data_IF_622307155610
#
_entry.id   IF_622307155610
#
_cell.length_a   1.000
_cell.length_b   1.000
_cell.length_c   1.000
_cell.angle_alpha   90.00
_cell.angle_beta   90.00
_cell.angle_gamma   90.00
#
_symmetry.space_group_name_H-M   'P 1'
#
loop_
_entity.id
_entity.type
_entity.pdbx_description
1 polymer ?
#
# COMPACT_ATOMS: atom_id res chain seq x y z
N UNK A 1 52.07 44.18 14.59
CA UNK A 1 51.60 42.68 14.91
C UNK A 1 50.35 42.70 14.81
N UNK A 2 49.74 42.42 14.04
CA UNK A 2 48.53 42.13 14.36
C UNK A 2 47.39 41.22 12.90
N UNK A 3 47.96 40.41 12.15
CA UNK A 3 46.91 39.64 10.78
C UNK A 3 47.50 37.92 10.94
N UNK A 4 46.98 37.29 11.84
CA UNK A 4 47.24 35.82 12.06
C UNK A 4 46.20 34.84 12.57
N UNK A 5 45.06 35.69 13.39
CA UNK A 5 44.13 35.35 13.89
C UNK A 5 42.65 34.89 13.47
N UNK A 6 42.42 35.20 12.23
CA UNK A 6 41.37 34.96 11.18
C UNK A 6 41.09 34.41 10.50
N UNK A 7 41.92 33.28 10.23
CA UNK A 7 42.04 32.21 9.53
C UNK A 7 41.28 31.04 9.83
N UNK A 8 41.57 30.30 11.18
CA UNK A 8 41.64 29.28 11.62
C UNK A 8 39.40 29.52 12.55
N UNK A 9 39.27 29.96 13.01
CA UNK A 9 38.01 30.15 12.65
C UNK A 9 36.97 29.26 11.99
N UNK A 10 37.00 29.74 10.74
CA UNK A 10 36.51 29.55 9.26
C UNK A 10 36.30 27.99 9.02
N UNK A 11 37.65 27.14 9.29
CA UNK A 11 37.53 25.96 8.70
C UNK A 11 36.54 24.47 10.27
N UNK A 12 36.35 25.41 11.07
CA UNK A 12 35.87 24.39 11.83
C UNK A 12 34.21 24.33 11.92
N UNK A 13 33.72 25.68 11.28
CA UNK A 13 32.52 25.92 11.60
C UNK A 13 32.07 25.03 9.77
N UNK A 14 32.59 24.79 8.71
CA UNK A 14 32.77 24.20 7.20
C UNK A 14 32.72 22.83 7.79
N UNK A 15 33.84 22.16 8.87
CA UNK A 15 33.79 20.53 9.38
C UNK A 15 32.51 20.57 10.42
N UNK A 16 31.72 21.46 11.08
CA UNK A 16 30.62 20.99 11.79
C UNK A 16 29.44 21.01 11.05
N UNK A 17 29.05 21.97 9.66
CA UNK A 17 28.22 21.83 8.77
C UNK A 17 27.85 20.68 8.38
N UNK A 18 29.48 19.80 7.49
CA UNK A 18 29.51 18.91 6.52
C UNK A 18 28.93 17.34 7.59
N UNK A 19 29.28 17.42 9.02
CA UNK A 19 28.69 16.31 9.67
C UNK A 19 27.32 16.51 9.80
N UNK A 20 26.63 17.54 9.87
CA UNK A 20 25.04 17.55 9.45
C UNK A 20 24.48 16.82 7.77
N UNK A 21 25.27 16.72 7.29
CA UNK A 21 24.99 15.71 5.99
C UNK A 21 24.54 14.35 6.33
N UNK A 22 25.11 13.96 6.99
CA UNK A 22 25.41 12.58 7.20
C UNK A 22 24.51 11.61 8.06
N UNK A 23 22.61 11.81 8.06
CA UNK A 23 22.22 11.22 7.88
C UNK A 23 20.62 11.57 7.07
N UNK A 24 20.59 11.41 5.96
CA UNK A 24 19.74 11.30 4.94
C UNK A 24 19.23 9.34 5.47
N UNK A 25 18.41 9.61 6.51
CA UNK A 25 17.60 7.78 6.82
C UNK A 25 16.87 8.34 5.61
N UNK A 26 16.89 7.27 4.52
CA UNK A 26 16.08 6.96 3.70
C UNK A 26 15.12 6.62 5.18
N UNK A 27 13.60 7.47 4.65
CA UNK A 27 12.82 7.13 5.60
C UNK A 27 11.96 5.89 5.35
N UNK A 28 11.59 5.62 6.67
CA UNK A 28 11.09 3.94 5.86
C UNK A 28 9.98 4.49 5.54
N UNK A 29 10.15 3.41 3.84
CA UNK A 29 9.74 3.80 2.85
C UNK A 29 7.98 3.92 3.22
N UNK A 30 7.20 4.83 2.47
CA UNK A 30 6.02 5.54 2.76
C UNK A 30 5.08 4.18 2.24
N UNK A 31 4.17 3.90 3.14
CA UNK A 31 3.61 2.72 3.06
C UNK A 31 3.58 1.35 4.32
N UNK A 32 4.43 1.50 5.29
CA UNK A 32 4.83 0.23 5.94
C UNK A 32 4.57 -0.03 7.40
N UNK A 33 4.33 -0.60 7.93
CA UNK A 33 3.14 -1.33 9.15
C UNK A 33 3.88 0.28 10.29
N UNK A 34 5.03 0.53 10.51
CA UNK A 34 5.49 1.21 11.13
C UNK A 34 5.32 2.75 11.23
N UNK A 35 4.70 2.95 9.92
CA UNK A 35 3.61 4.08 9.66
C UNK A 35 2.67 4.27 10.04
N UNK A 36 1.46 3.35 9.65
CA UNK A 36 0.34 2.42 9.80
C UNK A 36 -0.02 2.86 11.44
N UNK A 37 0.92 2.26 12.22
CA UNK A 37 0.93 2.34 13.25
C UNK A 37 1.10 3.42 13.95
N UNK A 38 1.75 4.70 13.21
CA UNK A 38 2.12 5.75 13.89
C UNK A 38 0.85 6.97 13.20
N UNK A 39 -0.29 6.72 12.76
CA UNK A 39 -1.34 7.26 12.04
C UNK A 39 -2.09 6.94 13.01
N UNK A 40 -3.18 7.95 13.34
CA UNK A 40 -4.56 8.25 14.03
C UNK A 40 -5.63 7.41 13.09
N UNK A 41 -6.61 6.64 14.28
CA UNK A 41 -7.39 6.01 13.54
C UNK A 41 -8.18 6.79 12.11
N UNK A 42 -8.46 8.12 12.09
CA UNK A 42 -8.90 9.15 11.03
C UNK A 42 -8.46 9.08 10.23
N UNK A 43 -6.77 9.14 9.91
CA UNK A 43 -5.57 9.24 8.90
C UNK A 43 -5.79 7.59 8.52
N UNK A 44 -6.18 6.53 9.19
CA UNK A 44 -6.01 4.96 8.71
C UNK A 44 -7.35 5.06 7.70
N UNK A 45 -8.57 5.87 8.09
CA UNK A 45 -9.96 5.79 7.56
C UNK A 45 -9.85 6.57 6.22
N UNK A 46 -9.39 7.87 6.48
CA UNK A 46 -8.82 8.68 4.87
C UNK A 46 -7.58 8.19 4.40
N UNK A 47 -6.78 6.98 4.72
CA UNK A 47 -6.52 6.29 3.46
C UNK A 47 -6.59 5.12 2.91
N UNK A 48 -7.88 4.25 3.63
CA UNK A 48 -8.56 3.55 3.25
C UNK A 48 -9.41 3.52 2.15
N UNK A 49 -10.22 4.86 2.46
CA UNK A 49 -11.33 5.65 1.67
C UNK A 49 -10.40 5.94 0.27
N UNK A 50 -9.58 6.85 0.36
CA UNK A 50 -8.93 6.90 -0.60
C UNK A 50 -8.19 6.29 -1.65
N UNK A 51 -7.85 5.20 -1.37
CA UNK A 51 -7.38 3.26 -1.81
C UNK A 51 -8.42 3.10 -2.54
N UNK A 52 -9.72 3.10 -1.65
CA UNK A 52 -11.19 2.49 -2.63
C UNK A 52 -11.72 3.40 -3.86
N UNK A 53 -11.58 4.46 -3.54
CA UNK A 53 -11.74 5.61 -4.22
C UNK A 53 -11.28 5.55 -5.55
N UNK A 54 -9.92 5.53 -5.02
CA UNK A 54 -8.61 5.77 -6.52
C UNK A 54 -8.94 4.25 -7.08
N UNK A 55 -9.25 2.71 -6.38
CA UNK A 55 -9.28 1.89 -7.10
C UNK A 55 -10.52 1.78 -8.03
N UNK A 56 -11.45 2.41 -7.55
CA UNK A 56 -12.81 2.73 -8.09
C UNK A 56 -12.90 3.50 -9.31
N UNK A 57 -11.85 4.50 -9.24
CA UNK A 57 -11.79 5.56 -10.45
C UNK A 57 -10.37 5.06 -11.37
N UNK A 58 -9.57 4.44 -10.91
CA UNK A 58 -8.95 3.91 -12.01
C UNK A 58 -9.54 2.54 -12.81
N UNK A 59 -9.89 2.00 -12.10
CA UNK A 59 -10.83 1.03 -13.04
C UNK A 59 -12.14 1.39 -13.90
N UNK A 60 -12.70 2.81 -13.64
CA UNK A 60 -13.98 3.58 -14.52
C UNK A 60 -12.79 4.33 -15.56
N UNK A 61 -11.48 4.44 -15.08
CA UNK A 61 -11.49 5.11 -16.56
C UNK A 61 -10.09 3.83 -17.18
N UNK A 62 -9.81 3.21 -17.26
CA UNK A 62 -9.28 1.66 -17.38
C UNK A 62 -10.48 1.00 -18.21
N UNK A 63 -11.41 1.25 -18.03
CA UNK A 63 -12.81 0.88 -18.85
C UNK A 63 -13.11 1.62 -19.28
N UNK A 64 -13.56 3.01 -19.73
CA UNK A 64 -13.60 3.85 -20.38
C UNK A 64 -12.57 4.19 -21.84
N UNK A 65 -11.37 3.98 -21.08
CA UNK A 65 -9.95 3.32 -22.45
C UNK A 65 -10.57 2.11 -23.06
N UNK A 66 -10.76 1.09 -22.11
CA UNK A 66 -11.30 0.43 -23.58
C UNK A 66 -12.19 0.20 -23.83
N UNK A 67 -13.26 0.75 -23.75
CA UNK A 67 -14.25 1.06 -24.32
C UNK A 67 -14.14 1.82 -25.45
N UNK A 68 -13.74 3.21 -25.49
CA UNK A 68 -13.23 3.70 -26.82
C UNK A 68 -12.12 3.06 -27.53
N UNK A 69 -11.37 2.50 -27.17
CA UNK A 69 -10.33 1.39 -28.12
C UNK A 69 -10.37 0.30 -28.56
N UNK A 70 -11.44 -0.37 -27.99
CA UNK A 70 -12.14 -1.62 -28.37
C UNK A 70 -13.21 -1.35 -29.45
N UNK A 71 -12.45 -0.42 -30.76
CA UNK A 71 -13.31 -0.80 -32.04
C UNK A 71 -12.56 -1.81 -32.57
N UNK A 72 -12.16 -2.98 -32.13
CA UNK A 72 -11.13 -3.74 -32.87
C UNK A 72 -12.31 -5.30 -32.60
N UNK A 73 -13.15 -5.11 -31.17
CA UNK A 73 -13.92 -6.42 -31.19
C UNK A 73 -15.55 -6.26 -31.56
N UNK A 74 -15.67 -5.04 -32.28
CA UNK A 74 -16.68 -4.47 -32.62
C UNK A 74 -17.38 -4.86 -34.14
N UNK A 75 -16.83 -6.20 -34.70
CA UNK A 75 -17.31 -7.23 -35.58
C UNK A 75 -18.28 -8.25 -35.42
N UNK A 76 -18.23 -8.12 -33.90
CA UNK A 76 -19.85 -9.10 -33.46
C UNK A 76 -20.67 -8.52 -33.17
N UNK A 77 -21.72 -8.66 -34.06
CA UNK A 77 -22.81 -7.92 -34.09
C UNK A 77 -23.98 -7.86 -33.05
N UNK A 78 -23.22 -8.55 -31.98
CA UNK A 78 -24.41 -8.37 -30.38
C UNK A 78 -22.93 -8.73 -29.46
N UNK A 79 -22.41 -7.76 -28.83
CA UNK A 79 -21.94 -7.83 -27.81
C UNK A 79 -22.91 -8.01 -26.87
N UNK A 80 -23.05 -9.18 -25.68
CA UNK A 80 -24.04 -9.15 -25.07
C UNK A 80 -23.41 -8.67 -23.28
N UNK A 81 -24.44 -7.94 -22.56
CA UNK A 81 -24.32 -6.96 -21.79
C UNK A 81 -23.03 -7.60 -20.41
N UNK A 82 -22.84 -9.11 -20.60
CA UNK A 82 -22.26 -10.00 -20.11
C UNK A 82 -20.44 -9.83 -20.56
N UNK A 83 -20.87 -9.47 -21.96
CA UNK A 83 -19.30 -9.25 -23.03
C UNK A 83 -18.87 -8.33 -22.58
N UNK A 84 -18.86 -7.09 -21.75
CA UNK A 84 -18.85 -5.90 -21.59
C UNK A 84 -16.92 -6.38 -21.18
N UNK A 85 -16.00 -5.89 -21.24
CA UNK A 85 -14.89 -6.02 -20.46
C UNK A 85 -14.71 -6.03 -19.21
N UNK A 86 -15.31 -4.62 -18.72
CA UNK A 86 -15.25 -4.12 -17.73
C UNK A 86 -15.76 -5.12 -16.46
N UNK A 87 -16.79 -5.94 -16.92
CA UNK A 87 -17.64 -6.61 -15.95
C UNK A 87 -16.66 -7.76 -14.49
N UNK A 88 -15.61 -7.91 -15.52
CA UNK A 88 -14.62 -8.91 -14.83
C UNK A 88 -13.24 -8.46 -14.43
N UNK A 89 -13.07 -7.02 -14.75
CA UNK A 89 -11.80 -6.28 -14.05
C UNK A 89 -11.45 -5.51 -13.33
N UNK A 90 -12.47 -5.70 -12.49
CA UNK A 90 -13.24 -4.83 -11.05
C UNK A 90 -12.93 -5.98 -9.77
N UNK A 91 -11.72 -5.31 -8.95
CA UNK A 91 -11.86 -5.84 -7.83
C UNK A 91 -12.80 -5.30 -6.85
N UNK A 92 -13.63 -5.97 -6.30
CA UNK A 92 -14.77 -5.76 -5.56
C UNK A 92 -14.84 -5.17 -4.00
N UNK A 93 -15.17 -4.51 -3.53
CA UNK A 93 -14.87 -4.18 -2.45
C UNK A 93 -15.88 -3.70 -1.30
N UNK A 94 -16.79 -4.37 -1.38
CA UNK A 94 -18.12 -4.56 -1.03
C UNK A 94 -18.20 -4.87 0.64
N UNK A 95 -17.18 -5.61 1.37
CA UNK A 95 -17.16 -5.91 2.84
C UNK A 95 -17.41 -4.76 3.36
N UNK A 96 -16.77 -3.35 2.77
CA UNK A 96 -16.92 -2.04 3.38
C UNK A 96 -18.95 -1.55 3.34
N UNK A 97 -19.39 -2.02 2.63
CA UNK A 97 -20.43 -1.13 1.65
C UNK A 97 -21.54 -1.54 3.43
N UNK A 98 -21.70 -0.82 4.44
CA UNK A 98 -23.00 -0.89 5.77
C UNK A 98 -23.92 0.03 4.59
N UNK A 99 -25.17 -0.86 4.55
CA UNK A 99 -26.70 -0.76 4.42
C UNK A 99 -26.70 1.34 5.30
N UNK A 100 -26.05 0.84 6.47
CA UNK A 100 -25.90 1.82 7.11
C UNK A 100 -25.49 3.24 6.83
N UNK A 101 -26.06 4.11 5.72
CA UNK A 101 -25.82 5.88 5.73
C UNK A 101 -24.08 5.74 4.53
N UNK A 102 -24.08 6.14 3.21
CA UNK A 102 -23.21 6.34 2.35
C UNK A 102 -21.88 7.25 3.02
N UNK A 103 -22.22 7.74 3.68
CA UNK A 103 -20.89 8.92 4.21
C UNK A 103 -20.00 8.34 5.90
N UNK A 104 -20.10 7.44 6.52
CA UNK A 104 -19.36 7.30 7.79
C UNK A 104 -18.39 5.66 7.70
N UNK A 105 -18.47 4.42 7.28
CA UNK A 105 -18.13 3.82 8.12
C UNK A 105 -17.36 2.67 7.11
N UNK A 106 -17.40 2.97 5.79
CA UNK A 106 -17.14 2.09 5.14
C UNK A 106 -15.27 1.65 4.70
N UNK A 107 -15.38 1.99 5.30
CA UNK A 107 -13.27 2.14 5.29
C UNK A 107 -13.14 0.74 6.31
N UNK A 108 -13.59 1.15 7.68
CA UNK A 108 -13.44 0.88 8.93
C UNK A 108 -13.42 -1.23 9.12
N UNK A 109 -13.64 -2.07 8.56
CA UNK A 109 -13.97 -3.27 7.95
C UNK A 109 -12.03 -3.60 7.65
N UNK A 110 -12.09 -3.00 6.79
CA UNK A 110 -10.36 -2.88 6.09
C UNK A 110 -9.19 -2.29 7.07
N UNK A 111 -10.04 -1.22 7.67
CA UNK A 111 -8.56 -0.45 8.63
C UNK A 111 -8.56 -1.60 9.92
N UNK A 112 -9.53 -2.30 10.37
CA UNK A 112 -9.68 -3.30 11.36
C UNK A 112 -8.76 -4.67 10.62
N UNK A 113 -8.69 -5.23 9.79
CA UNK A 113 -7.99 -6.27 9.05
C UNK A 113 -6.41 -5.88 9.62
N UNK A 114 -6.38 -4.45 8.80
CA UNK A 114 -5.03 -4.21 8.84
C UNK A 114 -4.08 -3.71 10.13
N UNK A 115 -4.89 -2.94 11.26
CA UNK A 115 -4.58 -2.98 12.47
C UNK A 115 -4.56 -4.48 13.53
N UNK A 116 -5.02 -5.34 12.87
CA UNK A 116 -4.96 -6.88 13.41
C UNK A 116 -3.64 -7.58 13.02
N UNK A 117 -3.65 -7.22 11.37
CA UNK A 117 -2.24 -7.66 10.78
C UNK A 117 -0.90 -7.62 11.86
N UNK A 118 -1.12 -5.83 11.92
CA UNK A 118 0.12 -5.43 12.39
C UNK A 118 0.61 -5.72 13.73
N UNK A 119 -0.25 -6.55 14.20
CA UNK A 119 -0.51 -7.20 15.33
C UNK A 119 0.88 -8.12 15.81
N UNK A 120 1.51 -8.60 14.38
CA UNK A 120 2.45 -9.20 14.35
C UNK A 120 3.38 -8.41 13.70
N UNK A 121 4.30 -8.49 14.97
CA UNK A 121 5.38 -8.03 14.97
C UNK A 121 6.29 -7.84 13.69
N UNK A 122 6.69 -9.12 13.09
CA UNK A 122 7.63 -9.35 12.31
C UNK A 122 7.17 -9.18 11.02
N UNK A 123 6.31 -8.64 10.46
CA UNK A 123 5.12 -8.06 9.85
C UNK A 123 5.16 -6.91 9.34
N UNK A 124 5.63 -6.05 10.28
CA UNK A 124 5.87 -4.56 10.20
C UNK A 124 6.51 -4.11 8.77
N UNK A 125 7.36 -4.57 8.28
CA UNK A 125 7.72 -4.94 6.96
C UNK A 125 6.95 -4.44 5.80
N UNK A 126 6.07 -5.49 6.16
CA UNK A 126 4.61 -5.35 5.11
C UNK A 126 4.27 -4.56 4.33
N UNK A 127 3.91 -3.71 3.30
CA UNK A 127 3.39 -2.45 2.75
C UNK A 127 1.88 -2.83 3.30
N UNK A 128 1.24 -1.36 4.08
CA UNK A 128 -0.29 -1.73 3.47
C UNK A 128 -1.27 -1.49 2.76
N UNK A 129 -0.31 -0.93 1.04
CA UNK A 129 -0.35 -1.00 -0.06
C UNK A 129 -1.04 -2.41 -0.74
N UNK A 130 0.19 -3.00 -0.42
CA UNK A 130 0.23 -4.75 -0.86
C UNK A 130 -0.75 -5.60 -0.24
N UNK A 131 -1.01 -4.82 1.04
CA UNK A 131 -2.15 -5.83 2.19
C UNK A 131 -3.88 -5.47 1.41
N UNK A 132 -3.66 -4.39 1.17
CA UNK A 132 -5.00 -3.90 0.75
C UNK A 132 -5.57 -4.35 -1.07
N UNK A 133 -4.34 -4.86 -1.18
CA UNK A 133 -4.97 -5.78 -2.92
C UNK A 133 -5.67 -7.17 -2.83
N UNK A 134 -4.81 -7.55 -0.97
CA UNK A 134 -5.62 -9.21 -1.29
C UNK A 134 -6.85 -8.71 0.15
N UNK A 135 -7.51 -7.59 0.02
CA UNK A 135 -8.76 -7.47 1.07
C UNK A 135 -10.24 -6.92 -0.33
N UNK A 136 -9.96 -7.37 -1.29
CA UNK A 136 -10.78 -7.49 -2.25
C UNK A 136 -12.03 -8.43 -2.38
N UNK A 137 -13.14 -8.50 -2.45
CA UNK A 137 -14.08 -9.50 -1.76
C UNK A 137 -13.90 -11.01 -2.58
N UNK A 138 -12.73 -11.13 -3.84
CA UNK A 138 -12.45 -12.24 -4.23
C UNK A 138 -11.42 -13.29 -3.66
N UNK A 139 -10.98 -12.06 -2.49
CA UNK A 139 -9.46 -12.41 -1.20
C UNK A 139 -9.75 -12.54 0.20
N UNK A 140 -10.81 -11.60 0.49
CA UNK A 140 -11.18 -11.03 1.53
C UNK A 140 -10.72 -12.30 2.88
N UNK A 141 -9.78 -12.29 4.02
CA UNK A 141 -9.14 -12.32 4.75
C UNK A 141 -9.56 -11.84 5.98
N UNK A 142 -9.67 -12.55 7.17
CA UNK A 142 -9.35 -12.39 8.46
C UNK A 142 -7.77 -11.42 8.45
N UNK A 143 -7.59 -10.83 9.92
CA UNK A 143 -6.11 -10.53 9.79
C UNK A 143 -5.15 -12.10 10.16
N UNK A 144 -5.76 -13.10 10.69
CA UNK A 144 -4.95 -13.88 10.72
C UNK A 144 -4.81 -14.86 9.96
N UNK A 145 -5.57 -14.99 8.96
CA UNK A 145 -5.80 -15.45 8.06
C UNK A 145 -4.69 -15.23 7.09
N UNK A 146 -4.78 -13.75 6.91
CA UNK A 146 -3.69 -12.92 5.87
C UNK A 146 -2.65 -12.48 6.43
N UNK A 147 -2.12 -12.76 7.73
CA UNK A 147 -0.98 -13.30 8.42
C UNK A 147 -0.29 -14.71 7.39
N UNK A 148 -1.21 -15.90 7.84
CA UNK A 148 -0.80 -17.06 7.89
C UNK A 148 -0.33 -16.98 6.35
N UNK A 149 -1.03 -16.60 5.34
CA UNK A 149 -1.35 -16.55 3.92
C UNK A 149 0.23 -16.08 3.92
N UNK A 150 0.63 -14.57 4.26
CA UNK A 150 1.87 -14.04 4.41
C UNK A 150 3.10 -14.99 4.33
N UNK A 151 2.57 -15.81 5.77
CA UNK A 151 3.65 -16.31 6.21
C UNK A 151 4.07 -17.88 5.62
N UNK A 152 3.08 -18.20 4.49
CA UNK A 152 3.30 -19.27 3.97
C UNK A 152 4.19 -19.13 2.75
N UNK A 153 4.22 -17.54 1.80
CA UNK A 153 4.79 -17.18 0.93
C UNK A 153 3.76 -18.06 -0.02
N UNK A 154 2.94 -18.42 -0.16
CA UNK A 154 2.15 -18.78 -1.63
C UNK A 154 1.15 -17.90 -2.46
N UNK A 155 1.15 -16.55 -1.95
CA UNK A 155 0.76 -15.27 -2.39
C UNK A 155 1.98 -14.76 -3.15
N UNK A 156 1.78 -14.38 -4.62
CA UNK A 156 2.43 -13.13 -4.91
C UNK A 156 1.91 -11.95 -4.54
N UNK A 157 2.57 -11.55 -3.76
CA UNK A 157 3.39 -10.15 -3.02
C UNK A 157 3.05 -9.11 -4.09
N UNK A 158 3.09 -9.53 -5.54
CA UNK A 158 3.64 -8.65 -6.29
C UNK A 158 5.42 -8.02 -6.80
N UNK A 159 5.30 -6.44 -6.82
CA UNK A 159 6.86 -5.67 -6.76
C UNK A 159 7.06 -5.75 -5.24
N UNK A 160 6.33 -6.02 -4.11
CA UNK A 160 6.60 -5.86 -2.66
C UNK A 160 7.81 -7.26 -2.09
N UNK A 161 8.18 -8.08 -3.04
CA UNK A 161 8.75 -9.29 -2.33
C UNK A 161 10.40 -8.95 -2.76
N UNK A 162 10.99 -7.55 -2.25
CA UNK A 162 12.21 -7.24 -2.48
C UNK A 162 12.44 -6.27 -1.76
N UNK A 163 11.45 -5.86 -0.42
CA UNK A 163 11.54 -4.67 0.58
C UNK A 163 12.63 -5.20 1.34
N UNK A 164 13.69 -4.81 2.31
CA UNK A 164 13.97 -5.00 3.35
C UNK A 164 13.66 -5.38 4.48
N UNK A 165 13.20 -6.35 5.38
CA UNK A 165 12.54 -6.91 6.76
C UNK A 165 10.86 -7.43 6.22
N UNK A 166 11.29 -7.48 4.86
CA UNK A 166 9.27 -8.28 4.54
C UNK A 166 9.98 -10.08 4.80
N UNK A 167 11.22 -10.13 4.45
CA UNK A 167 11.46 -11.74 4.27
C UNK A 167 11.60 -11.53 6.15
N UNK A 168 11.58 -11.29 7.12
CA UNK A 168 11.04 -11.48 8.68
C UNK A 168 9.40 -12.21 8.60
N UNK A 169 8.77 -11.46 7.79
CA UNK A 169 7.06 -11.87 7.55
C UNK A 169 6.99 -13.14 7.34
N UNK A 170 8.04 -13.48 6.16
CA UNK A 170 7.54 -14.64 5.59
C UNK A 170 7.97 -16.01 6.37
N UNK A 171 8.24 -17.16 6.48
CA UNK A 171 8.50 -17.89 7.45
C UNK A 171 9.74 -18.14 7.11
N UNK A 172 10.39 -18.92 8.74
CA UNK A 172 11.72 -19.49 8.43
C UNK A 172 11.85 -20.32 7.62
N UNK A 173 11.15 -21.20 6.66
CA UNK A 173 11.45 -22.25 5.81
C UNK A 173 11.50 -21.81 4.67
N UNK A 174 12.08 -20.89 4.54
CA UNK A 174 13.08 -20.15 3.11
C UNK A 174 14.38 -20.23 3.40
N UNK A 175 15.00 -21.06 3.87
CA UNK A 175 16.72 -21.41 4.12
C UNK A 175 16.22 -23.05 3.28
N UNK A 176 15.85 -23.01 1.73
CA UNK A 176 16.53 -23.94 1.14
C UNK A 176 16.69 -23.76 -0.23
#
# INVERSE_FOLDING_TARGET
MQRMTLRITSFVVLFLAAFNFGCHRSGPLPGRGGEWLMMTQHERQIFVSAYLDGTGAGTSDLCKDLENNVVILKMKDTVAPSDHPCIHFRPQFTHGKTDALATYNYADPYVAIIDGFYKHSECRAMPYTAIMQHLNDAEFKSSEDLYRLVRSGDASWGAFSGFEGIEKCYGADRKR
#
